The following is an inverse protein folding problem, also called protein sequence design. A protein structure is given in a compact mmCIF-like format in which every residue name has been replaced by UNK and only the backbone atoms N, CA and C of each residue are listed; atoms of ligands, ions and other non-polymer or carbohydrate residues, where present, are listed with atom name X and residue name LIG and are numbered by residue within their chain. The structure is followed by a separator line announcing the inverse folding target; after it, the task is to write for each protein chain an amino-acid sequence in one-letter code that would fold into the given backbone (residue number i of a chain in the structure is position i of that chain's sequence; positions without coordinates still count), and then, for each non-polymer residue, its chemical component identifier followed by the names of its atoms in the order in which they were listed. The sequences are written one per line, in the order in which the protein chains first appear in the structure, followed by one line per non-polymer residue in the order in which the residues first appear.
data_IF_272016959383
#
_entry.id   IF_272016959383
#
_cell.length_a   1.000
_cell.length_b   1.000
_cell.length_c   1.000
_cell.angle_alpha   90.00
_cell.angle_beta   90.00
_cell.angle_gamma   90.00
#
_symmetry.space_group_name_H-M   'P 1'
#
loop_
_entity.id
_entity.type
_entity.pdbx_description
1 polymer ?
#
# COMPACT_ATOMS: atom_id res chain seq x y z
N UNK A 1 -6.19 14.88 10.11
CA UNK A 1 -6.05 15.07 8.85
C UNK A 1 -4.69 14.18 8.46
N UNK A 2 -4.78 13.23 7.53
CA UNK A 2 -3.95 12.12 6.94
C UNK A 2 -2.84 13.05 6.16
N UNK A 3 -1.70 13.26 6.19
CA UNK A 3 -0.77 14.08 4.98
C UNK A 3 -0.26 12.59 4.43
N UNK A 4 0.05 12.95 3.01
CA UNK A 4 0.70 12.14 2.27
C UNK A 4 1.89 11.70 2.89
N UNK A 5 2.50 12.42 3.76
CA UNK A 5 3.90 11.98 4.28
C UNK A 5 3.39 11.01 5.10
N UNK A 6 2.59 11.16 5.80
CA UNK A 6 1.80 9.85 6.67
C UNK A 6 1.64 8.78 6.25
N UNK A 7 0.77 8.75 5.06
CA UNK A 7 -0.01 8.08 3.80
C UNK A 7 1.17 6.96 3.24
N UNK A 8 2.36 7.43 3.13
CA UNK A 8 3.87 7.02 2.48
C UNK A 8 4.36 6.14 3.65
N UNK A 9 4.83 6.99 5.03
CA UNK A 9 5.13 6.02 6.12
C UNK A 9 4.46 4.72 6.35
N UNK A 10 3.10 4.62 6.56
CA UNK A 10 2.20 3.64 6.76
C UNK A 10 2.16 2.37 5.43
N UNK A 11 2.29 2.79 4.52
CA UNK A 11 2.23 1.80 3.58
C UNK A 11 3.41 1.07 2.60
N UNK A 12 4.86 2.05 3.29
CA UNK A 12 6.18 1.42 3.35
C UNK A 12 6.28 0.62 4.77
N UNK A 13 5.69 0.90 6.25
CA UNK A 13 5.48 0.48 6.84
C UNK A 13 5.36 -1.21 6.67
N UNK A 14 3.95 -0.97 5.97
CA UNK A 14 2.97 -2.25 5.50
C UNK A 14 4.08 -3.40 4.20
N UNK A 15 4.29 -2.51 3.78
CA UNK A 15 5.62 -3.23 2.34
C UNK A 15 6.42 -4.09 3.05
N UNK A 16 7.43 -3.29 4.18
CA UNK A 16 8.30 -3.75 4.93
C UNK A 16 7.58 -4.94 5.58
N UNK A 17 7.10 -4.64 6.39
CA UNK A 17 6.40 -5.84 7.32
C UNK A 17 6.29 -7.10 6.56
N UNK A 18 5.41 -7.41 5.23
CA UNK A 18 4.85 -7.72 4.26
C UNK A 18 6.13 -9.02 3.95
N UNK A 19 7.22 -7.98 3.69
CA UNK A 19 8.89 -9.03 2.75
C UNK A 19 9.36 -9.80 4.35
N UNK A 20 9.16 -8.66 5.54
CA UNK A 20 10.22 -9.49 6.86
C UNK A 20 9.17 -11.10 6.72
N UNK A 21 7.93 -10.87 7.02
CA UNK A 21 7.25 -12.32 7.29
C UNK A 21 7.55 -12.97 6.28
N UNK A 22 8.56 -13.24 5.69
CA UNK A 22 8.81 -14.44 4.68
C UNK A 22 9.83 -15.45 5.42
N UNK A 23 10.42 -14.88 6.79
CA UNK A 23 10.59 -15.66 7.60
C UNK A 23 10.56 -16.37 8.76
N UNK A 24 8.88 -15.84 9.31
CA UNK A 24 8.76 -16.92 10.32
C UNK A 24 7.44 -17.62 9.70
N UNK A 25 7.79 -18.62 9.92
CA UNK A 25 7.21 -20.22 10.38
C UNK A 25 6.50 -20.05 11.28
N UNK A 26 4.81 -20.39 11.15
CA UNK A 26 3.84 -20.77 12.23
C UNK A 26 3.20 -19.66 12.31
N UNK A 27 1.82 -19.59 12.46
CA UNK A 27 0.68 -19.59 13.64
C UNK A 27 -0.62 -19.81 12.72
N UNK A 28 -0.60 -21.33 13.73
CA UNK A 28 -2.32 -22.17 13.29
C UNK A 28 -3.48 -21.31 13.71
N UNK A 29 -3.74 -20.37 12.91
CA UNK A 29 -5.15 -18.94 13.07
C UNK A 29 -5.37 -20.40 12.20
N UNK A 30 -6.89 -20.21 11.91
CA UNK A 30 -7.94 -20.40 11.39
C UNK A 30 -8.07 -19.89 10.63
N UNK A 31 -7.40 -19.49 8.68
CA UNK A 31 -7.97 -18.65 8.70
C UNK A 31 -8.91 -18.65 7.28
N UNK A 32 -10.55 -17.71 7.19
CA UNK A 32 -11.62 -17.86 7.03
C UNK A 32 -10.80 -17.65 5.13
N UNK A 33 -11.62 -17.81 4.30
CA UNK A 33 -11.30 -17.78 2.83
C UNK A 33 -11.41 -16.30 2.66
N UNK A 34 -12.22 -14.97 2.74
CA UNK A 34 -11.89 -13.87 3.10
C UNK A 34 -10.85 -13.31 3.21
N UNK A 35 -10.32 -14.04 4.24
CA UNK A 35 -8.92 -13.47 5.36
C UNK A 35 -7.61 -14.39 4.44
N UNK A 36 -7.51 -15.59 3.87
CA UNK A 36 -6.26 -15.79 2.65
C UNK A 36 -6.36 -15.12 1.37
N UNK A 37 -7.62 -14.68 1.54
CA UNK A 37 -7.92 -13.35 -0.02
C UNK A 37 -6.95 -12.41 0.20
N UNK A 38 -7.41 -11.95 1.33
CA UNK A 38 -7.00 -10.75 1.52
C UNK A 38 -5.26 -10.72 1.69
N UNK A 39 -4.61 -11.13 2.64
CA UNK A 39 -3.34 -11.73 2.95
C UNK A 39 -2.65 -11.88 1.72
N UNK A 40 -3.28 -13.09 0.69
CA UNK A 40 -2.60 -13.01 -0.74
C UNK A 40 -2.96 -11.78 -1.46
N UNK A 41 -3.53 -11.01 -0.89
CA UNK A 41 -3.65 -9.50 -2.08
C UNK A 41 -2.64 -8.40 -1.56
N UNK A 42 -2.58 -8.24 0.02
CA UNK A 42 -1.59 -6.98 0.22
C UNK A 42 -0.14 -8.23 0.26
N UNK A 43 0.40 -9.32 -0.20
CA UNK A 43 1.78 -9.67 -0.16
C UNK A 43 1.96 -9.55 -1.64
N UNK A 44 1.20 -9.74 -2.66
CA UNK A 44 0.52 -9.65 -4.35
C UNK A 44 1.40 -8.48 -4.20
N UNK A 45 0.80 -7.18 -3.43
CA UNK A 45 1.16 -5.74 -3.65
C UNK A 45 2.34 -5.32 -3.28
N UNK A 46 2.77 -5.90 -2.10
CA UNK A 46 4.06 -5.71 -1.29
C UNK A 46 5.18 -6.57 -2.47
N UNK A 47 4.74 -7.01 -3.09
CA UNK A 47 5.97 -7.57 -4.03
C UNK A 47 5.67 -6.91 -4.91
N UNK A 48 4.94 -6.44 -6.14
CA UNK A 48 4.60 -5.61 -6.91
C UNK A 48 5.54 -4.40 -6.72
N UNK A 49 5.20 -3.31 -5.62
CA UNK A 49 5.88 -2.04 -5.72
C UNK A 49 7.20 -2.85 -5.62
N UNK A 50 8.16 -3.45 -4.57
CA UNK A 50 9.22 -3.39 -4.68
C UNK A 50 10.17 -4.26 -6.35
N UNK A 51 9.30 -4.54 -6.63
CA UNK A 51 9.47 -5.71 -8.01
C UNK A 51 9.79 -4.15 -9.05
N UNK A 52 8.78 -3.42 -8.96
CA UNK A 52 8.83 -2.42 -9.68
C UNK A 52 10.15 -0.93 -9.28
N UNK A 53 10.29 -1.07 -7.83
CA UNK A 53 11.29 -0.09 -7.26
C UNK A 53 12.75 -0.66 -8.33
N UNK A 54 12.84 -1.74 -8.23
CA UNK A 54 14.09 -2.48 -8.99
C UNK A 54 14.29 -1.17 -10.35
N UNK A 55 15.47 -0.90 -10.36
CA UNK A 55 15.67 -0.09 -11.61
C UNK A 55 15.17 1.39 -11.48
N UNK A 56 14.30 1.78 -10.84
CA UNK A 56 13.58 3.28 -10.31
C UNK A 56 15.01 3.91 -9.93
N UNK A 57 16.28 3.41 -9.27
CA UNK A 57 17.19 4.28 -8.24
C UNK A 57 17.83 4.64 -9.38
N UNK A 58 17.95 4.45 -10.50
CA UNK A 58 18.69 4.79 -11.72
C UNK A 58 18.32 5.64 -12.37
N UNK A 59 17.01 5.68 -12.31
CA UNK A 59 15.96 6.36 -13.05
C UNK A 59 16.54 8.12 -13.03
N UNK A 60 16.85 9.31 -13.61
CA UNK A 60 17.27 10.55 -13.29
C UNK A 60 15.50 11.16 -13.14
N UNK A 61 14.65 10.95 -13.76
CA UNK A 61 13.31 11.72 -14.21
C UNK A 61 12.31 11.09 -13.08
N UNK A 62 12.64 9.76 -12.45
CA UNK A 62 11.51 9.16 -11.68
C UNK A 62 10.65 9.93 -11.00
N UNK A 63 11.20 11.54 -9.93
CA UNK A 63 10.51 12.06 -9.33
C UNK A 63 9.85 13.18 -10.02
N UNK A 64 10.06 13.66 -11.49
CA UNK A 64 8.92 14.31 -12.36
C UNK A 64 8.34 13.60 -12.30
N UNK A 65 8.18 12.05 -12.67
CA UNK A 65 6.87 11.48 -13.01
C UNK A 65 5.80 11.12 -12.54
N UNK A 66 6.64 10.66 -11.08
CA UNK A 66 5.47 10.76 -9.82
C UNK A 66 4.59 11.89 -9.38
N UNK A 67 5.62 12.64 -9.71
CA UNK A 67 4.95 14.35 -9.61
C UNK A 67 3.51 14.75 -10.62
N UNK A 68 3.98 13.95 -11.84
CA UNK A 68 3.11 14.30 -12.83
C UNK A 68 2.07 13.35 -12.47
N UNK A 69 2.00 11.92 -12.28
CA UNK A 69 1.00 10.49 -12.20
C UNK A 69 0.45 11.48 -10.95
N UNK A 70 0.87 12.01 -9.69
CA UNK A 70 0.04 12.69 -8.66
C UNK A 70 -0.76 13.91 -9.10
N UNK A 71 -0.41 14.71 -9.83
CA UNK A 71 -1.20 16.11 -10.20
C UNK A 71 -2.37 15.02 -11.16
N UNK A 72 -1.87 14.39 -12.37
CA UNK A 72 -3.17 14.06 -12.70
C UNK A 72 -4.14 13.50 -12.29
N UNK A 73 -3.47 12.68 -11.24
CA UNK A 73 -4.69 11.53 -10.19
C UNK A 73 -5.55 12.56 -9.76
N UNK A 74 -5.28 13.88 -9.36
CA UNK A 74 -5.79 14.26 -8.37
C UNK A 74 -6.65 15.24 -8.89
N UNK A 75 -6.10 16.13 -10.01
CA UNK A 75 -7.01 16.45 -11.52
C UNK A 75 -8.07 15.60 -11.44
N UNK A 76 -8.30 14.02 -12.02
CA UNK A 76 -8.75 13.75 -12.60
C UNK A 76 -10.23 13.43 -11.14
N UNK A 77 -9.69 12.81 -10.00
CA UNK A 77 -10.43 12.82 -8.75
C UNK A 77 -11.53 13.99 -8.77
N UNK A 78 -10.84 15.00 -8.76
CA UNK A 78 -11.60 16.58 -8.73
C UNK A 78 -13.01 16.55 -9.35
N UNK A 79 -12.06 15.89 -11.29
CA UNK A 79 -13.60 16.00 -12.40
C UNK A 79 -14.47 15.11 -11.96
N UNK A 80 -14.45 13.67 -11.37
CA UNK A 80 -14.98 12.73 -11.06
C UNK A 80 -15.84 13.18 -10.11
N UNK A 81 -15.68 13.91 -8.84
CA UNK A 81 -15.87 14.41 -7.56
C UNK A 81 -15.42 13.34 -6.26
N UNK A 82 -14.37 12.12 -6.84
CA UNK A 82 -14.07 12.20 -5.78
C UNK A 82 -13.07 12.71 -4.44
N UNK A 83 -13.16 12.50 -3.49
CA UNK A 83 -12.61 12.59 -2.12
C UNK A 83 -11.27 12.13 -1.69
N UNK A 84 -10.58 12.18 -2.88
CA UNK A 84 -9.35 11.18 -2.37
C UNK A 84 -8.84 11.10 -0.89
N UNK A 85 -8.95 12.30 -0.20
CA UNK A 85 -8.21 12.26 0.94
C UNK A 85 -9.03 11.55 2.17
N UNK A 86 -10.99 11.45 2.04
CA UNK A 86 -11.25 10.55 2.86
C UNK A 86 -11.53 8.98 2.54
N UNK A 87 -10.73 8.66 1.51
CA UNK A 87 -10.86 7.61 0.76
C UNK A 87 -9.59 6.66 1.04
N UNK A 88 -8.32 7.14 0.98
CA UNK A 88 -7.00 7.06 1.60
C UNK A 88 -7.56 6.74 2.91
N UNK A 89 -7.98 7.87 4.01
CA UNK A 89 -8.38 7.28 5.84
C UNK A 89 -8.91 5.92 5.43
N UNK A 90 -10.00 5.55 4.79
CA UNK A 90 -10.78 4.59 4.73
C UNK A 90 -10.09 3.12 4.54
N UNK A 91 -9.12 3.50 3.28
CA UNK A 91 -7.88 2.22 2.89
C UNK A 91 -7.18 1.86 4.20
N UNK A 92 -6.53 3.18 4.59
CA UNK A 92 -5.19 2.87 5.45
C UNK A 92 -6.10 1.88 7.00
N UNK A 93 -7.14 2.63 7.22
CA UNK A 93 -8.00 2.16 8.39
C UNK A 93 -8.35 0.54 8.07
N UNK A 94 -8.78 0.22 6.79
CA UNK A 94 -8.67 -1.14 6.56
C UNK A 94 -7.96 -2.01 6.86
N UNK A 95 -6.39 -1.65 6.16
CA UNK A 95 -5.42 -2.12 6.11
C UNK A 95 -4.75 -1.99 7.49
N UNK A 96 -4.74 -1.61 8.37
CA UNK A 96 -4.36 -1.47 9.71
C UNK A 96 -5.08 -2.67 10.42
N UNK A 97 -6.73 -3.04 9.97
CA UNK A 97 -7.21 -4.11 10.62
C UNK A 97 -7.01 -5.18 10.62
N UNK A 98 -6.50 -5.55 8.87
CA UNK A 98 -6.08 -6.93 8.50
C UNK A 98 -4.52 -6.82 8.96
N UNK A 99 -3.67 -5.99 9.30
CA UNK A 99 -2.50 -6.39 9.12
C UNK A 99 -2.54 -6.49 10.97
N UNK A 100 -3.33 -6.04 11.93
CA UNK A 100 -3.37 -6.59 12.94
C UNK A 100 -4.15 -7.36 13.77
N UNK A 101 -5.12 -8.02 12.86
CA UNK A 101 -5.63 -9.30 12.98
C UNK A 101 -4.74 -10.47 12.26
N UNK A 102 -3.74 -10.06 11.62
CA UNK A 102 -2.60 -10.94 11.55
C UNK A 102 -1.27 -10.97 12.65
N UNK A 103 -1.68 -10.53 13.46
CA UNK A 103 -0.19 -10.34 14.80
C UNK A 103 -0.57 -11.17 15.68
#
# INVERSE_FOLDING_TARGET
MVTIGEAQKKLLELINSRNSVKQLDVMNIPKTPSRIMGEKMLNAFASQILDDCEGLECDPTIEDELIESLLSTLALAGVVGIDLERKLLEILGLMEIVTADSS
#
